data_IF_144688596792
#
_entry.id   IF_144688596792
#
_cell.length_a   1.000
_cell.length_b   1.000
_cell.length_c   1.000
_cell.angle_alpha   90.00
_cell.angle_beta   90.00
_cell.angle_gamma   90.00
#
_symmetry.space_group_name_H-M   'P 1'
#
loop_
_entity.id
_entity.type
_entity.pdbx_description
1 polymer ?
#
# COMPACT_ATOMS: atom_id res chain seq x y z
N UNK A 1 9.69 -13.96 -53.95
CA UNK A 1 10.26 -14.60 -53.11
C UNK A 1 10.05 -14.18 -51.51
N UNK A 2 9.13 -14.89 -50.87
CA UNK A 2 10.23 -15.83 -50.38
C UNK A 2 9.87 -15.00 -48.70
N UNK A 3 9.03 -15.56 -47.53
CA UNK A 3 8.95 -15.43 -46.23
C UNK A 3 9.57 -16.30 -45.51
N UNK A 4 9.56 -16.40 -44.06
CA UNK A 4 9.50 -17.40 -43.21
C UNK A 4 8.95 -16.66 -41.80
N UNK A 5 7.43 -16.93 -41.23
CA UNK A 5 7.38 -17.22 -39.46
C UNK A 5 8.96 -17.65 -39.09
N UNK A 6 9.03 -18.09 -37.95
CA UNK A 6 9.32 -18.71 -36.87
C UNK A 6 8.72 -19.33 -36.05
N UNK A 7 8.18 -20.66 -36.06
CA UNK A 7 7.13 -21.09 -34.76
C UNK A 7 8.16 -21.35 -33.67
N UNK A 8 7.74 -22.09 -32.92
CA UNK A 8 8.12 -22.49 -31.22
C UNK A 8 9.35 -23.58 -31.28
N UNK A 9 10.28 -23.35 -30.64
CA UNK A 9 11.13 -23.78 -29.99
C UNK A 9 10.67 -25.09 -29.17
N UNK A 10 10.72 -26.32 -29.35
CA UNK A 10 10.94 -27.62 -28.33
C UNK A 10 12.16 -27.84 -27.94
N UNK A 11 12.06 -28.11 -26.97
CA UNK A 11 12.99 -28.36 -25.88
C UNK A 11 12.98 -30.27 -25.78
N UNK A 12 14.07 -30.73 -25.76
CA UNK A 12 13.66 -32.25 -26.44
C UNK A 12 14.17 -32.87 -24.71
N UNK A 13 13.60 -33.98 -24.31
CA UNK A 13 13.44 -34.78 -23.65
C UNK A 13 15.30 -35.60 -23.76
N UNK A 14 16.11 -35.18 -22.70
CA UNK A 14 16.73 -36.28 -22.28
C UNK A 14 16.98 -37.82 -21.32
N UNK A 15 16.59 -38.98 -21.91
CA UNK A 15 15.96 -40.48 -21.48
C UNK A 15 17.52 -40.37 -20.59
N UNK A 16 17.18 -40.54 -19.41
CA UNK A 16 17.88 -41.47 -17.98
C UNK A 16 17.54 -42.77 -18.11
N UNK A 17 18.52 -43.82 -17.82
CA UNK A 17 17.97 -44.82 -17.63
C UNK A 17 17.30 -45.76 -15.88
N UNK A 18 16.53 -46.32 -15.82
CA UNK A 18 16.20 -46.94 -14.82
C UNK A 18 17.14 -47.98 -14.48
N UNK A 19 17.23 -48.06 -13.12
CA UNK A 19 17.98 -48.87 -12.26
C UNK A 19 17.33 -48.77 -10.83
N UNK A 20 16.36 -50.37 -10.80
CA UNK A 20 15.32 -50.07 -9.87
C UNK A 20 16.21 -50.72 -8.58
N UNK A 21 16.14 -49.67 -7.34
CA UNK A 21 17.05 -49.95 -5.92
C UNK A 21 15.23 -49.83 -4.89
N UNK A 22 15.36 -50.55 -4.45
CA UNK A 22 13.71 -50.52 -4.00
C UNK A 22 14.22 -50.27 -1.83
N UNK A 23 14.42 -49.03 -2.07
CA UNK A 23 14.37 -48.66 -0.40
C UNK A 23 12.86 -48.12 0.01
N UNK A 24 12.46 -48.82 0.98
CA UNK A 24 11.42 -48.18 2.25
C UNK A 24 12.03 -47.36 2.46
N UNK A 25 11.73 -45.75 2.42
CA UNK A 25 12.02 -44.96 3.51
C UNK A 25 10.29 -44.19 3.23
N UNK A 26 9.91 -44.58 4.70
CA UNK A 26 8.99 -43.42 5.42
C UNK A 26 9.08 -41.79 5.06
N UNK A 27 7.88 -41.49 4.54
CA UNK A 27 7.65 -39.84 4.67
C UNK A 27 8.42 -39.20 5.81
N UNK A 28 9.38 -38.66 5.97
CA UNK A 28 10.18 -37.45 6.82
C UNK A 28 8.68 -36.14 7.30
N UNK A 29 8.84 -36.74 8.21
CA UNK A 29 7.59 -35.58 9.04
C UNK A 29 8.77 -34.62 9.85
N UNK A 30 9.54 -33.40 9.04
CA UNK A 30 9.53 -32.62 9.08
C UNK A 30 9.28 -31.65 9.47
N UNK A 31 8.17 -31.17 10.96
CA UNK A 31 6.92 -30.75 11.02
C UNK A 31 7.52 -30.39 12.75
N UNK A 32 8.63 -30.72 13.11
CA UNK A 32 8.68 -30.66 14.73
C UNK A 32 9.86 -30.44 15.43
N UNK A 33 10.90 -29.44 15.26
CA UNK A 33 11.76 -28.90 15.77
C UNK A 33 11.87 -27.27 15.92
N UNK A 34 11.03 -26.94 15.48
CA UNK A 34 10.42 -25.03 15.78
C UNK A 34 9.65 -25.05 16.75
N UNK A 35 8.41 -26.00 16.56
CA UNK A 35 7.24 -25.68 17.44
C UNK A 35 7.79 -26.47 19.05
N UNK A 36 8.52 -27.03 19.30
CA UNK A 36 9.36 -28.40 20.32
C UNK A 36 10.02 -26.75 20.97
N UNK A 37 10.66 -25.94 20.60
CA UNK A 37 11.72 -25.02 21.21
C UNK A 37 10.97 -24.10 22.18
N UNK A 38 9.69 -23.12 22.03
CA UNK A 38 9.20 -22.12 22.44
C UNK A 38 8.11 -22.52 22.24
N UNK A 39 6.89 -22.51 23.28
CA UNK A 39 5.87 -22.83 23.34
C UNK A 39 4.74 -21.84 22.72
N UNK A 40 3.14 -22.49 22.04
CA UNK A 40 3.09 -21.65 21.42
C UNK A 40 2.12 -19.90 22.05
N UNK A 41 2.20 -20.21 22.88
CA UNK A 41 1.65 -18.75 24.01
C UNK A 41 3.08 -17.99 24.06
N UNK A 42 4.16 -18.20 23.75
CA UNK A 42 5.20 -17.12 23.75
C UNK A 42 5.35 -16.96 22.42
N UNK A 43 5.13 -17.47 21.36
CA UNK A 43 4.98 -16.55 20.07
C UNK A 43 4.11 -15.87 19.79
N UNK A 44 2.79 -16.16 20.23
CA UNK A 44 1.55 -15.20 20.47
C UNK A 44 1.79 -13.63 20.90
N UNK A 45 2.80 -14.16 22.44
CA UNK A 45 3.42 -12.45 23.24
C UNK A 45 4.47 -12.17 22.23
N UNK A 46 5.31 -12.88 21.41
CA UNK A 46 5.88 -11.87 20.18
C UNK A 46 5.40 -11.65 19.16
N UNK A 47 4.49 -12.12 18.96
CA UNK A 47 3.80 -11.17 17.67
C UNK A 47 2.94 -10.21 18.05
N UNK A 48 2.35 -10.03 19.36
CA UNK A 48 1.65 -8.58 20.17
C UNK A 48 2.34 -7.53 19.88
N UNK A 49 4.18 -7.59 19.47
CA UNK A 49 4.93 -6.63 19.62
C UNK A 49 4.96 -6.36 18.05
N UNK A 50 4.82 -7.01 17.02
CA UNK A 50 5.20 -6.52 15.73
C UNK A 50 4.33 -6.17 15.13
N UNK A 51 5.07 -4.96 14.21
CA UNK A 51 4.01 -4.13 13.26
C UNK A 51 3.55 -4.89 12.12
N UNK A 52 1.93 -4.14 11.43
CA UNK A 52 1.18 -5.47 10.71
C UNK A 52 2.22 -5.65 9.49
N UNK A 53 3.15 -4.98 8.89
CA UNK A 53 4.39 -5.33 8.03
C UNK A 53 4.65 -6.33 8.33
N UNK A 54 5.29 -6.71 9.47
CA UNK A 54 6.21 -8.26 10.17
C UNK A 54 5.68 -9.49 10.61
N UNK A 55 4.24 -8.45 10.83
CA UNK A 55 3.12 -10.19 11.08
C UNK A 55 2.62 -10.85 9.95
N UNK A 56 2.90 -9.82 8.53
CA UNK A 56 2.19 -10.89 7.28
C UNK A 56 3.58 -10.78 6.64
N UNK A 57 4.87 -10.20 6.93
CA UNK A 57 6.12 -11.09 6.46
C UNK A 57 6.08 -12.22 7.13
N UNK A 58 5.88 -12.44 8.41
CA UNK A 58 6.27 -13.68 9.38
C UNK A 58 4.91 -15.02 8.77
N UNK A 59 3.59 -14.27 8.26
CA UNK A 59 2.95 -15.05 7.98
C UNK A 59 3.16 -15.90 6.80
N UNK A 60 4.17 -15.57 5.97
CA UNK A 60 4.79 -15.90 4.92
C UNK A 60 5.73 -17.04 4.90
N UNK A 61 6.52 -16.97 6.16
CA UNK A 61 8.16 -17.85 6.00
C UNK A 61 7.79 -19.44 6.60
N UNK A 62 6.52 -19.31 7.12
CA UNK A 62 6.42 -21.05 7.78
C UNK A 62 5.16 -21.47 7.62
N UNK A 63 4.23 -22.47 7.45
CA UNK A 63 2.81 -23.18 7.45
C UNK A 63 2.70 -23.32 8.96
N UNK A 64 3.03 -23.09 10.26
CA UNK A 64 2.90 -22.44 11.58
C UNK A 64 2.64 -20.92 11.37
N UNK A 65 3.56 -20.37 11.44
CA UNK A 65 3.22 -18.95 11.58
C UNK A 65 1.76 -18.57 10.43
N UNK A 66 1.53 -19.16 9.14
CA UNK A 66 0.95 -18.97 8.61
C UNK A 66 -0.62 -19.07 9.22
N UNK A 67 -0.71 -20.84 10.00
CA UNK A 67 -1.82 -21.17 10.44
C UNK A 67 -2.02 -19.99 12.08
N UNK A 68 -0.86 -19.82 12.28
CA UNK A 68 -1.70 -19.24 13.77
C UNK A 68 -1.84 -17.60 13.11
N UNK A 69 -1.52 -17.13 12.41
CA UNK A 69 -1.41 -15.48 12.01
C UNK A 69 -2.45 -15.57 10.61
N UNK A 70 -2.69 -16.49 10.22
CA UNK A 70 -4.04 -16.20 9.23
C UNK A 70 -5.42 -17.20 9.68
N UNK A 71 -5.19 -17.62 10.95
CA UNK A 71 -6.96 -17.82 11.58
C UNK A 71 -8.04 -17.02 12.06
N UNK A 72 -8.88 -17.28 12.07
CA UNK A 72 -10.16 -16.70 12.76
C UNK A 72 -9.97 -16.81 14.20
N UNK A 73 -9.30 -17.35 14.66
CA UNK A 73 -8.97 -17.56 16.21
C UNK A 73 -9.30 -16.19 16.71
N UNK A 74 -9.69 -16.18 18.32
CA UNK A 74 -9.63 -14.67 18.85
C UNK A 74 -8.68 -14.56 18.87
N UNK A 75 -7.23 -15.19 19.70
CA UNK A 75 -6.06 -15.16 20.09
C UNK A 75 -5.52 -14.41 18.69
N UNK A 76 -5.72 -14.68 17.81
CA UNK A 76 -4.96 -13.91 16.16
C UNK A 76 -5.68 -12.97 16.04
N UNK A 77 -6.94 -12.26 15.94
CA UNK A 77 -7.80 -11.52 16.06
C UNK A 77 -7.18 -10.59 17.07
N UNK A 78 -6.74 -10.84 18.37
CA UNK A 78 -6.16 -9.69 19.28
C UNK A 78 -4.90 -9.46 18.83
N UNK A 79 -3.65 -10.60 17.74
CA UNK A 79 -2.51 -9.96 17.62
C UNK A 79 -2.78 -8.45 16.42
N UNK A 80 -3.55 -8.89 15.54
CA UNK A 80 -3.76 -7.97 14.74
C UNK A 80 -4.58 -6.81 14.99
N UNK A 81 -5.11 -6.78 15.81
CA UNK A 81 -5.78 -5.36 16.65
C UNK A 81 -4.64 -4.77 17.51
N UNK A 82 -3.92 -5.24 18.42
CA UNK A 82 -3.35 -4.81 18.74
C UNK A 82 -1.91 -4.17 18.08
N UNK A 83 -1.43 -5.21 17.16
CA UNK A 83 -0.29 -4.35 16.18
C UNK A 83 -0.89 -3.13 15.87
N UNK A 84 -2.27 -3.31 15.24
CA UNK A 84 -2.98 -1.80 14.31
C UNK A 84 -3.30 -0.66 15.43
N UNK A 85 -3.37 -1.01 16.35
CA UNK A 85 -4.03 -0.10 17.29
C UNK A 85 -2.89 0.71 18.00
N UNK A 86 -1.44 -0.38 18.10
CA UNK A 86 -0.35 0.33 18.49
C UNK A 86 0.72 0.85 17.60
N UNK A 87 0.74 0.52 16.23
CA UNK A 87 1.23 0.52 14.78
C UNK A 87 0.90 1.86 13.84
N UNK A 88 -0.59 1.63 13.63
CA UNK A 88 -1.29 2.22 12.79
C UNK A 88 -2.27 3.50 13.58
N UNK A 89 -1.62 3.90 14.49
CA UNK A 89 -1.75 5.46 15.02
C UNK A 89 -2.71 6.25 13.95
N UNK A 90 -1.88 6.45 12.99
CA UNK A 90 -2.01 7.76 12.30
C UNK A 90 -1.91 7.28 10.64
N UNK A 91 -3.15 7.23 9.53
CA UNK A 91 -4.67 7.56 9.74
C UNK A 91 -5.02 6.61 11.16
N UNK A 92 -6.01 6.89 12.16
CA UNK A 92 -6.75 6.27 13.49
C UNK A 92 -7.59 5.26 13.00
N UNK A 93 -7.41 4.10 12.17
CA UNK A 93 -8.08 3.36 11.49
C UNK A 93 -9.11 2.69 12.13
N UNK A 94 -10.43 2.65 11.93
CA UNK A 94 -11.73 2.80 12.56
C UNK A 94 -12.16 1.19 12.65
N UNK A 95 -12.66 0.60 13.72
CA UNK A 95 -12.82 -0.24 13.87
C UNK A 95 -12.93 -1.46 12.84
N UNK A 96 -12.62 -2.50 12.16
CA UNK A 96 -13.01 -3.40 11.38
C UNK A 96 -14.80 -3.10 11.03
N UNK A 97 -15.30 -3.37 9.79
CA UNK A 97 -16.51 -3.58 9.46
C UNK A 97 -17.08 -4.92 10.07
N UNK A 98 -18.34 -4.76 10.03
CA UNK A 98 -18.92 -5.99 10.02
C UNK A 98 -18.73 -7.39 9.48
N UNK A 99 -18.70 -8.24 10.04
CA UNK A 99 -18.05 -9.33 9.08
C UNK A 99 -16.31 -9.23 8.23
N UNK A 100 -15.92 -8.18 8.88
CA UNK A 100 -14.35 -8.10 8.24
C UNK A 100 -13.26 -8.75 9.17
N UNK A 101 -12.28 -9.41 9.45
CA UNK A 101 -11.50 -9.73 10.51
C UNK A 101 -10.47 -8.83 10.67
N UNK A 102 -9.92 -8.26 11.75
CA UNK A 102 -9.10 -7.44 11.71
C UNK A 102 -7.34 -7.56 10.86
N UNK A 103 -7.54 -8.77 10.28
CA UNK A 103 -5.99 -9.49 9.48
C UNK A 103 -6.71 -8.92 8.18
N UNK A 104 -7.84 -9.45 7.84
CA UNK A 104 -8.45 -8.67 6.40
C UNK A 104 -8.37 -7.08 6.47
N UNK A 105 -8.70 -6.61 7.43
CA UNK A 105 -9.00 -4.75 7.40
C UNK A 105 -7.85 -4.72 7.52
N UNK A 106 -6.61 -4.98 8.35
CA UNK A 106 -5.21 -4.32 8.24
C UNK A 106 -4.68 -4.52 6.93
N UNK A 107 -5.06 -5.66 6.30
CA UNK A 107 -4.37 -6.13 4.85
C UNK A 107 -4.76 -4.61 3.70
N UNK A 108 -6.00 -4.36 3.61
CA UNK A 108 -6.72 -3.23 2.93
C UNK A 108 -5.98 -1.83 3.34
N UNK A 109 -6.10 -1.94 4.79
CA UNK A 109 -5.89 -0.19 5.69
C UNK A 109 -4.47 0.28 5.49
N UNK A 110 -3.57 -1.25 6.07
CA UNK A 110 -2.10 -0.63 5.97
C UNK A 110 -1.37 -1.79 4.58
N UNK A 111 -0.31 -1.45 4.68
CA UNK A 111 0.51 -2.63 4.23
C UNK A 111 1.12 -1.47 2.74
N UNK A 112 2.26 -0.45 3.56
CA UNK A 112 3.48 -0.21 2.64
C UNK A 112 3.49 -0.21 0.97
N UNK A 113 2.23 0.65 0.86
CA UNK A 113 1.35 1.05 -0.62
C UNK A 113 1.75 0.55 -1.76
N UNK A 114 1.21 -0.89 -1.71
CA UNK A 114 1.12 -2.30 -2.78
C UNK A 114 -0.09 -2.51 -2.84
N UNK A 115 -0.11 -2.92 -4.58
CA UNK A 115 -1.29 -3.82 -5.03
C UNK A 115 -1.09 -5.41 -4.33
N UNK A 116 -2.14 -5.76 -4.18
CA UNK A 116 -2.28 -7.34 -3.36
C UNK A 116 -2.43 -8.22 -4.68
N UNK A 117 -2.20 -7.93 -5.11
CA UNK A 117 -2.09 -8.61 -6.67
C UNK A 117 -0.87 -8.99 -7.43
N UNK A 118 -0.36 -7.40 -7.71
CA UNK A 118 0.52 -7.42 -8.81
C UNK A 118 1.91 -7.12 -7.50
N UNK A 119 1.94 -6.88 -6.38
CA UNK A 119 2.95 -6.16 -5.45
C UNK A 119 4.09 -5.07 -6.28
N UNK A 120 3.34 -4.36 -7.10
CA UNK A 120 4.30 -3.21 -7.84
C UNK A 120 4.69 -1.97 -6.84
N UNK A 121 5.73 -1.92 -6.71
CA UNK A 121 5.91 -0.99 -5.44
C UNK A 121 5.78 0.65 -5.97
N UNK A 122 5.47 0.73 -7.81
CA UNK A 122 5.46 1.74 -8.16
C UNK A 122 4.06 2.51 -8.44
N UNK A 123 3.22 1.04 -8.81
CA UNK A 123 1.66 1.85 -8.79
C UNK A 123 1.16 1.92 -7.65
N UNK A 124 0.10 3.38 -8.06
CA UNK A 124 -0.78 4.02 -7.33
C UNK A 124 -1.83 2.46 -6.88
N UNK A 125 -2.29 2.12 -5.70
CA UNK A 125 -3.40 1.52 -5.38
C UNK A 125 -4.33 2.13 -4.14
N UNK A 126 -5.56 1.37 -4.33
CA UNK A 126 -6.58 2.36 -3.76
C UNK A 126 -7.56 1.31 -3.44
N UNK A 127 -8.05 1.06 -2.39
CA UNK A 127 -9.29 0.44 -1.45
C UNK A 127 -10.70 0.14 -2.23
N UNK A 128 -10.51 -1.12 -2.60
CA UNK A 128 -12.33 -0.95 -3.07
C UNK A 128 -13.14 -1.84 -2.30
N UNK A 129 -13.68 -0.87 -1.44
CA UNK A 129 -14.30 -1.41 0.01
C UNK A 129 -15.54 -2.57 -0.62
N UNK A 130 -16.20 -1.90 -1.71
CA UNK A 130 -17.28 -3.40 -2.27
C UNK A 130 -16.64 -4.57 -2.48
N UNK A 131 -15.68 -4.54 -2.66
CA UNK A 131 -14.58 -6.18 -2.89
C UNK A 131 -13.71 -6.34 -1.73
N UNK A 132 -13.81 -5.80 -0.75
CA UNK A 132 -12.56 -5.42 0.39
C UNK A 132 -11.31 -6.13 0.11
N UNK A 133 -11.17 -5.35 -1.09
CA UNK A 133 -9.25 -5.25 -1.39
C UNK A 133 -8.97 -4.27 -1.85
N UNK A 134 -7.28 -3.84 -1.78
CA UNK A 134 -6.89 -2.94 -2.27
C UNK A 134 -5.89 -3.49 -2.96
N UNK A 135 -5.92 -2.83 -4.59
CA UNK A 135 -5.24 -2.71 -6.07
C UNK A 135 -4.87 -1.71 -6.72
N UNK A 136 -4.42 -1.57 -7.14
CA UNK A 136 -3.83 -0.66 -8.63
C UNK A 136 -4.98 -0.84 -9.50
N UNK A 137 -5.13 0.10 -10.40
CA UNK A 137 -6.44 -0.14 -11.68
C UNK A 137 -6.22 -1.05 -12.55
N UNK A 138 -5.11 -1.37 -13.07
CA UNK A 138 -4.87 -2.30 -13.96
C UNK A 138 -5.41 -3.70 -13.12
N UNK A 139 -5.00 -4.13 -12.39
CA UNK A 139 -5.61 -5.29 -11.64
C UNK A 139 -7.34 -5.15 -11.20
N UNK A 140 -7.67 -4.09 -10.91
CA UNK A 140 -9.21 -4.49 -10.69
C UNK A 140 -9.84 -4.14 -12.53
N UNK A 141 -9.18 -3.62 -13.38
CA UNK A 141 -10.51 -3.76 -14.73
C UNK A 141 -9.93 -5.45 -14.77
N UNK A 142 -8.96 -6.21 -14.47
CA UNK A 142 -8.43 -7.30 -15.03
C UNK A 142 -9.87 -8.49 -14.30
N UNK A 143 -9.97 -8.02 -12.85
CA UNK A 143 -10.66 -9.24 -12.03
C UNK A 143 -12.38 -8.11 -12.32
N UNK A 144 -12.91 -7.23 -12.70
CA UNK A 144 -14.12 -6.84 -12.66
C UNK A 144 -13.90 -6.80 -13.93
N UNK A 145 -15.91 -7.08 -13.97
CA UNK A 145 -16.83 -6.96 -15.21
C UNK A 145 -18.00 -6.18 -15.43
N UNK A 146 -18.49 -5.21 -16.04
CA UNK A 146 -19.30 -4.27 -15.66
C UNK A 146 -21.04 -5.09 -16.01
N UNK A 147 -21.88 -4.65 -15.31
CA UNK A 147 -23.34 -5.08 -15.63
C UNK A 147 -23.64 -4.36 -17.05
N UNK A 148 -23.42 -4.15 -18.04
CA UNK A 148 -23.99 -4.13 -19.28
C UNK A 148 -23.02 -5.38 -19.98
N UNK A 149 -21.85 -5.54 -19.61
CA UNK A 149 -21.16 -6.84 -20.34
C UNK A 149 -21.96 -7.73 -19.66
N UNK A 150 -21.81 -8.45 -18.60
CA UNK A 150 -22.87 -9.23 -18.00
C UNK A 150 -24.03 -9.92 -19.07
N UNK A 151 -24.81 -8.45 -18.93
CA UNK A 151 -26.13 -9.01 -19.39
C UNK A 151 -26.20 -8.80 -21.15
N UNK A 152 -25.53 -8.02 -21.78
CA UNK A 152 -25.46 -8.02 -22.71
C UNK A 152 -25.02 -9.07 -23.63
N UNK A 153 -23.19 -9.36 -23.39
CA UNK A 153 -22.73 -9.86 -23.94
C UNK A 153 -22.35 -11.40 -22.97
N UNK A 154 -22.45 -11.60 -22.05
CA UNK A 154 -22.95 -12.72 -21.35
C UNK A 154 -23.74 -13.57 -21.29
N UNK A 155 -24.74 -12.89 -21.40
CA UNK A 155 -26.28 -13.12 -21.21
C UNK A 155 -26.76 -13.22 -19.67
N UNK A 156 -26.06 -12.85 -18.80
CA UNK A 156 -26.52 -13.49 -17.50
C UNK A 156 -27.54 -12.37 -17.03
N UNK A 157 -28.61 -13.47 -16.67
CA UNK A 157 -29.80 -12.68 -15.88
C UNK A 157 -29.96 -11.74 -15.18
N UNK A 158 -30.65 -10.57 -14.89
CA UNK A 158 -30.07 -9.33 -14.21
C UNK A 158 -30.34 -9.65 -12.69
N UNK A 159 -31.48 -10.12 -12.35
CA UNK A 159 -31.95 -10.87 -10.87
C UNK A 159 -30.99 -12.04 -10.41
N UNK A 160 -29.98 -12.42 -11.20
CA UNK A 160 -29.21 -13.15 -10.86
C UNK A 160 -28.11 -12.46 -10.21
N UNK A 161 -28.11 -11.23 -10.34
CA UNK A 161 -27.11 -10.11 -9.36
C UNK A 161 -27.30 -9.49 -7.92
N UNK A 162 -28.70 -10.15 -7.88
CA UNK A 162 -29.42 -9.20 -6.61
C UNK A 162 -28.61 -9.45 -5.68
N UNK A 163 -27.82 -9.86 -5.24
CA UNK A 163 -26.94 -10.23 -4.27
C UNK A 163 -25.55 -9.43 -3.85
N UNK A 164 -25.13 -9.39 -4.84
CA UNK A 164 -23.12 -8.71 -5.28
C UNK A 164 -23.65 -7.87 -5.44
N UNK A 165 -22.24 -7.26 -4.46
CA UNK A 165 -21.64 -6.30 -4.29
C UNK A 165 -21.16 -5.32 -5.36
N UNK A 166 -21.28 -4.50 -5.30
CA UNK A 166 -20.82 -3.28 -6.78
C UNK A 166 -19.88 -2.24 -6.95
N UNK A 167 -19.58 -1.80 -7.39
CA UNK A 167 -19.08 0.01 -7.40
C UNK A 167 -19.56 0.53 -8.25
N UNK A 168 -19.57 1.96 -8.36
CA UNK A 168 -21.12 2.42 -9.38
C UNK A 168 -20.05 3.44 -9.85
N UNK A 169 -18.79 3.30 -10.40
CA UNK A 169 -18.61 4.58 -11.20
C UNK A 169 -19.13 5.58 -11.86
N UNK A 170 -19.79 6.39 -12.05
CA UNK A 170 -20.30 7.48 -12.34
C UNK A 170 -21.55 6.37 -12.96
N UNK A 171 -22.46 5.90 -12.09
CA UNK A 171 -23.52 4.67 -12.58
C UNK A 171 -23.53 4.11 -12.64
N UNK A 172 -22.73 3.25 -13.59
CA UNK A 172 -22.33 2.36 -14.16
C UNK A 172 -21.86 0.88 -12.85
N UNK A 173 -22.58 0.04 -12.69
CA UNK A 173 -22.05 -0.93 -11.61
C UNK A 173 -21.15 -1.99 -12.37
N UNK A 174 -20.33 -2.09 -11.21
CA UNK A 174 -19.01 -3.39 -11.57
C UNK A 174 -19.07 -4.36 -10.87
N UNK A 175 -19.30 -5.23 -11.30
CA UNK A 175 -19.05 -6.47 -10.16
C UNK A 175 -17.41 -6.75 -10.06
N UNK A 176 -17.02 -7.72 -9.01
CA UNK A 176 -16.09 -8.74 -8.81
C UNK A 176 -16.28 -9.92 -9.51
N UNK A 177 -15.41 -10.51 -10.64
CA UNK A 177 -15.77 -11.97 -11.48
C UNK A 177 -15.37 -13.15 -10.69
N UNK A 178 -15.12 -13.21 -9.34
CA UNK A 178 -14.78 -14.37 -9.15
C UNK A 178 -16.01 -14.88 -8.82
N UNK A 179 -16.72 -13.82 -8.13
CA UNK A 179 -18.28 -13.61 -7.15
C UNK A 179 -19.47 -14.15 -8.04
N UNK A 180 -19.09 -13.81 -9.73
CA UNK A 180 -20.39 -14.01 -10.42
C UNK A 180 -21.04 -15.14 -10.11
N UNK A 181 -20.18 -16.62 -10.45
CA UNK A 181 -20.17 -17.94 -10.57
C UNK A 181 -21.25 -18.51 -9.71
N UNK A 182 -21.02 -18.30 -8.15
CA UNK A 182 -21.63 -18.46 -6.68
C UNK A 182 -23.20 -17.87 -7.14
N UNK A 183 -22.91 -16.60 -7.81
CA UNK A 183 -24.47 -15.91 -7.34
C UNK A 183 -25.28 -16.54 -8.55
N UNK A 184 -24.85 -17.32 -9.82
CA UNK A 184 -25.35 -17.85 -10.36
C UNK A 184 -26.12 -18.86 -10.48
N UNK A 185 -25.23 -20.03 -9.37
CA UNK A 185 -25.30 -21.28 -8.97
C UNK A 185 -26.46 -20.96 -8.03
N UNK A 186 -26.68 -20.13 -7.03
CA UNK A 186 -27.75 -19.71 -5.82
C UNK A 186 -28.55 -19.17 -6.74
N UNK A 187 -28.98 -18.46 -7.11
CA UNK A 187 -30.11 -18.06 -8.52
C UNK A 187 -30.76 -19.29 -9.41
N UNK A 188 -30.10 -20.16 -9.50
CA UNK A 188 -30.59 -21.28 -10.66
C UNK A 188 -31.02 -21.87 -9.35
N UNK A 189 -30.37 -22.52 -8.52
CA UNK A 189 -30.95 -23.32 -7.35
C UNK A 189 -32.07 -22.77 -6.55
N UNK A 190 -32.10 -21.18 -6.79
CA UNK A 190 -33.80 -20.90 -6.51
C UNK A 190 -34.81 -21.22 -6.93
N UNK A 191 -34.28 -20.51 -8.66
CA UNK A 191 -35.19 -20.72 -9.99
C UNK A 191 -36.00 -22.22 -9.77
N UNK A 192 -35.01 -23.57 -9.25
CA UNK A 192 -35.02 -24.91 -9.58
C UNK A 192 -36.16 -25.20 -8.48
N UNK A 193 -35.91 -24.62 -7.21
CA UNK A 193 -36.96 -24.72 -5.89
C UNK A 193 -37.93 -23.83 -5.89
N UNK A 194 -38.68 -23.47 -6.98
CA UNK A 194 -39.46 -22.64 -6.81
C UNK A 194 -39.62 -21.22 -5.83
N UNK A 195 -38.73 -20.58 -5.21
CA UNK A 195 -38.85 -19.84 -3.95
C UNK A 195 -38.15 -18.11 -4.79
N UNK A 196 -37.92 -18.40 -5.78
CA UNK A 196 -36.67 -17.40 -6.39
C UNK A 196 -37.32 -15.87 -5.59
N UNK A 197 -38.77 -15.23 -5.83
CA UNK A 197 -39.06 -13.93 -5.87
C UNK A 197 -38.90 -13.94 -4.16
N UNK A 198 -38.60 -14.68 -3.03
CA UNK A 198 -38.46 -15.21 -1.90
C UNK A 198 -36.40 -14.37 -1.80
N UNK A 199 -36.07 -15.70 -2.15
CA UNK A 199 -34.51 -15.44 -2.53
C UNK A 199 -34.36 -13.78 -2.98
N UNK A 200 -34.72 -13.50 -4.44
CA UNK A 200 -33.96 -12.39 -4.51
C UNK A 200 -34.36 -11.36 -3.82
N UNK A 201 -35.59 -11.37 -2.82
CA UNK A 201 -35.74 -10.46 -2.18
C UNK A 201 -34.88 -10.05 -0.88
N UNK A 202 -34.68 -11.37 -0.29
CA UNK A 202 -34.00 -11.60 0.76
C UNK A 202 -32.48 -11.38 0.37
N UNK A 203 -31.84 -11.48 -0.93
CA UNK A 203 -30.74 -10.96 -1.23
C UNK A 203 -30.51 -9.33 -1.44
N UNK A 204 -31.45 -8.77 -1.80
CA UNK A 204 -31.73 -7.73 -2.01
C UNK A 204 -31.18 -6.58 -1.04
N UNK A 205 -32.11 -7.11 0.27
CA UNK A 205 -32.45 -6.96 1.62
C UNK A 205 -30.97 -6.55 2.32
N UNK A 206 -30.49 -7.83 2.08
CA UNK A 206 -29.01 -8.04 2.30
C UNK A 206 -27.92 -7.16 1.78
N UNK A 207 -28.14 -7.12 -0.07
CA UNK A 207 -27.22 -6.02 -0.23
C UNK A 207 -27.62 -4.87 0.02
N UNK A 208 -28.64 -3.99 0.54
CA UNK A 208 -28.48 -2.78 0.48
C UNK A 208 -28.02 -2.59 1.99
N UNK A 209 -28.38 -3.64 2.91
CA UNK A 209 -27.31 -2.94 4.31
C UNK A 209 -25.69 -3.16 4.26
N UNK A 210 -25.42 -4.12 3.41
CA UNK A 210 -24.47 -3.90 3.49
C UNK A 210 -23.45 -3.24 2.42
N UNK A 211 -24.17 -2.66 1.43
CA UNK A 211 -23.50 -1.01 0.51
C UNK A 211 -23.83 0.08 1.39
N UNK A 212 -24.91 0.01 2.55
CA UNK A 212 -24.58 1.23 3.58
C UNK A 212 -23.75 1.33 4.39
N UNK A 213 -23.34 -0.17 4.97
CA UNK A 213 -22.28 -0.27 5.10
C UNK A 213 -20.37 -0.13 4.79
N UNK A 214 -20.51 -0.04 3.58
CA UNK A 214 -19.45 0.19 2.98
C UNK A 214 -19.16 1.45 2.14
N UNK A 215 -20.54 2.43 2.41
CA UNK A 215 -20.36 3.48 2.49
C UNK A 215 -20.10 4.41 3.80
N UNK A 216 -20.21 4.11 4.61
CA UNK A 216 -19.99 4.31 5.64
C UNK A 216 -18.81 4.32 6.28
N UNK A 217 -18.22 3.23 5.95
CA UNK A 217 -16.35 2.58 6.08
C UNK A 217 -15.75 3.32 5.25
N UNK A 218 -16.11 3.59 3.75
CA UNK A 218 -15.36 4.22 3.15
C UNK A 218 -15.76 5.57 3.42
N UNK A 219 -16.41 6.36 3.87
CA UNK A 219 -16.55 7.85 4.53
C UNK A 219 -15.79 7.97 5.51
N UNK A 220 -15.89 7.37 6.56
CA UNK A 220 -14.52 7.05 7.68
C UNK A 220 -13.90 7.29 7.37
N UNK A 221 -13.05 6.44 6.31
CA UNK A 221 -11.25 6.13 5.90
C UNK A 221 -11.40 7.31 5.43
N UNK A 222 -11.94 7.54 4.46
CA UNK A 222 -11.77 8.97 3.43
C UNK A 222 -11.35 10.30 4.53
N UNK A 223 -12.22 10.72 5.20
CA UNK A 223 -12.40 11.18 6.66
C UNK A 223 -11.35 11.68 7.37
N UNK A 224 -10.75 10.22 7.96
CA UNK A 224 -9.75 10.33 8.75
C UNK A 224 -8.42 10.56 7.91
N UNK A 225 -8.31 10.06 6.66
CA UNK A 225 -6.85 10.47 5.83
C UNK A 225 -6.56 11.69 5.57
N UNK A 226 -8.33 12.36 5.42
CA UNK A 226 -8.03 13.49 4.90
C UNK A 226 -7.75 14.52 6.67
N UNK A 227 -7.94 14.39 7.59
CA UNK A 227 -7.86 14.91 8.76
C UNK A 227 -6.22 14.64 8.94
N UNK A 228 -5.67 13.37 8.85
CA UNK A 228 -4.17 12.97 8.64
C UNK A 228 -3.58 13.79 7.91
N UNK A 229 -3.68 13.55 6.66
CA UNK A 229 -3.12 14.75 5.75
C UNK A 229 -3.20 16.22 6.13
N UNK A 230 -4.33 17.06 6.59
CA UNK A 230 -3.94 17.70 6.91
C UNK A 230 -3.25 18.46 8.18
N UNK A 231 -3.54 17.41 9.53
CA UNK A 231 -2.61 17.40 10.46
C UNK A 231 -1.08 17.56 9.99
N UNK A 232 -0.67 16.52 9.08
CA UNK A 232 0.53 16.47 8.48
C UNK A 232 0.88 17.64 7.44
N UNK A 233 0.25 17.95 7.22
CA UNK A 233 0.64 19.66 6.58
C UNK A 233 0.76 20.32 7.10
N UNK A 234 0.00 20.82 8.21
CA UNK A 234 0.03 22.18 9.14
C UNK A 234 1.66 21.76 9.93
N UNK A 235 2.08 20.40 10.42
CA UNK A 235 3.41 20.13 11.24
C UNK A 235 3.97 20.87 9.81
N UNK A 236 4.28 20.11 8.80
CA UNK A 236 5.04 20.46 7.78
C UNK A 236 5.28 22.16 7.81
N UNK A 237 4.61 22.61 8.12
CA UNK A 237 4.28 24.15 7.44
C UNK A 237 4.68 24.59 8.49
N UNK A 238 4.26 24.59 9.68
CA UNK A 238 5.08 24.68 11.33
C UNK A 238 6.40 24.62 11.22
N UNK A 239 6.88 23.21 10.78
CA UNK A 239 8.17 22.96 10.84
C UNK A 239 9.20 23.57 10.05
N UNK A 240 8.18 23.81 8.20
CA UNK A 240 9.18 24.94 7.57
C UNK A 240 9.13 26.59 8.19
N UNK A 241 8.19 26.65 8.47
CA UNK A 241 8.54 28.23 9.40
C UNK A 241 9.92 28.37 10.43
N UNK A 242 9.55 27.30 11.62
CA UNK A 242 10.39 27.17 12.68
C UNK A 242 12.11 27.22 11.69
N UNK A 243 12.12 26.56 10.89
CA UNK A 243 13.26 26.52 10.14
C UNK A 243 14.22 27.40 9.67
N UNK A 244 12.38 28.13 9.19
CA UNK A 244 12.96 29.38 8.14
C UNK A 244 13.27 30.38 9.54
N UNK A 245 12.93 30.38 10.24
CA UNK A 245 13.10 31.34 11.76
C UNK A 245 14.58 31.34 12.01
N UNK A 246 14.97 30.09 12.17
CA UNK A 246 16.09 29.58 12.56
C UNK A 246 17.38 30.11 11.67
N UNK A 247 17.39 29.75 10.19
CA UNK A 247 17.73 30.05 9.50
C UNK A 247 17.92 31.84 9.29
N UNK A 248 17.43 32.46 9.47
CA UNK A 248 17.58 33.83 9.79
C UNK A 248 18.35 34.24 10.42
N UNK A 249 18.00 33.67 11.83
CA UNK A 249 18.90 33.89 13.08
C UNK A 249 19.90 33.09 12.98
N UNK A 250 20.50 32.59 12.25
CA UNK A 250 21.52 32.02 12.52
C UNK A 250 22.55 32.41 10.79
N UNK A 251 22.11 33.12 10.03
CA UNK A 251 22.67 34.12 8.38
C UNK A 251 23.24 35.08 9.56
N UNK A 252 22.16 36.14 10.36
CA UNK A 252 22.51 36.94 10.93
C UNK A 252 23.32 36.71 12.33
N UNK A 253 23.58 35.61 12.85
CA UNK A 253 25.16 35.58 13.81
C UNK A 253 26.15 35.09 12.61
N UNK A 254 26.24 34.34 11.49
CA UNK A 254 27.00 34.66 10.56
C UNK A 254 27.48 35.70 10.22
N UNK A 255 27.12 36.70 10.36
CA UNK A 255 27.56 37.95 9.57
C UNK A 255 26.72 38.24 8.01
N UNK A 256 26.18 37.40 7.60
CA UNK A 256 25.46 37.08 6.71
C UNK A 256 24.17 37.59 5.96
N UNK A 257 24.21 38.74 4.36
CA UNK A 257 22.75 38.75 4.20
C UNK A 257 21.62 38.21 3.93
N UNK A 258 20.79 38.16 4.23
CA UNK A 258 19.52 37.18 3.93
C UNK A 258 19.11 37.19 2.50
N UNK A 259 18.66 38.75 2.15
CA UNK A 259 18.41 38.56 1.11
C UNK A 259 19.13 38.59 -0.11
N UNK A 260 20.82 38.49 -0.10
CA UNK A 260 21.13 37.98 -0.71
C UNK A 260 21.52 36.43 -1.03
N UNK A 261 21.55 36.02 0.46
CA UNK A 261 21.00 34.25 0.64
C UNK A 261 20.39 33.94 -0.42
N UNK A 262 19.06 34.59 -0.67
CA UNK A 262 17.53 33.88 -1.01
C UNK A 262 18.04 34.43 -2.55
N UNK A 263 18.64 35.62 -3.46
CA UNK A 263 18.92 36.11 -4.69
C UNK A 263 19.96 35.17 -4.87
N UNK A 264 20.87 34.32 -4.53
CA UNK A 264 21.92 33.42 -4.68
C UNK A 264 20.93 32.19 -4.63
N UNK A 265 19.65 32.48 -4.41
CA UNK A 265 18.93 30.87 -3.67
C UNK A 265 19.70 29.76 -2.75
N UNK A 266 20.11 29.96 -2.05
CA UNK A 266 21.13 29.32 -1.04
C UNK A 266 20.36 28.78 0.40
N UNK A 267 19.42 29.75 0.59
CA UNK A 267 17.90 30.27 1.04
C UNK A 267 17.36 28.53 1.69
N UNK A 268 17.46 27.93 0.45
CA UNK A 268 16.13 26.47 0.26
C UNK A 268 17.14 25.17 1.13
N UNK A 269 18.20 25.15 1.40
CA UNK A 269 18.68 24.27 2.93
C UNK A 269 18.52 24.88 4.09
N UNK A 270 18.14 24.65 5.04
CA UNK A 270 17.81 23.22 5.32
C UNK A 270 15.75 23.03 4.98
N UNK A 271 15.42 23.64 4.21
CA UNK A 271 14.29 23.69 3.90
C UNK A 271 13.52 22.85 3.01
N UNK A 272 14.22 22.26 2.39
CA UNK A 272 14.12 21.39 1.22
C UNK A 272 13.01 20.10 1.61
N UNK A 273 12.50 18.88 0.99
CA UNK A 273 11.75 17.74 1.22
C UNK A 273 11.63 17.27 2.51
N UNK A 274 12.74 17.45 3.52
CA UNK A 274 12.77 17.24 4.69
C UNK A 274 11.62 17.41 5.51
N UNK A 275 10.50 16.27 5.86
CA UNK A 275 9.59 15.96 6.90
C UNK A 275 10.14 15.72 8.21
N UNK A 276 10.75 16.42 8.76
CA UNK A 276 11.30 16.16 10.07
C UNK A 276 11.87 17.35 10.59
N UNK A 277 11.86 17.46 11.93
CA UNK A 277 12.94 18.23 12.65
C UNK A 277 14.10 17.77 12.65
N UNK A 278 14.91 19.18 11.80
CA UNK A 278 16.19 19.35 12.13
C UNK A 278 16.96 19.24 13.33
N UNK A 279 17.99 18.30 13.62
CA UNK A 279 18.56 18.60 14.61
C UNK A 279 20.24 19.29 14.33
N UNK A 280 20.76 19.67 15.51
CA UNK A 280 22.05 20.07 15.71
C UNK A 280 22.84 19.92 14.46
N UNK A 281 23.24 18.53 13.97
CA UNK A 281 24.15 18.46 13.12
C UNK A 281 23.71 18.59 11.23
N UNK A 282 22.33 18.92 11.19
CA UNK A 282 21.75 19.20 10.48
C UNK A 282 21.97 20.70 10.08
N UNK A 283 21.99 21.89 11.19
CA UNK A 283 22.47 23.06 11.43
C UNK A 283 23.96 23.36 11.12
N UNK A 284 24.45 22.22 11.27
CA UNK A 284 26.44 22.37 11.53
C UNK A 284 26.84 22.24 9.92
N UNK A 285 26.02 21.40 9.28
CA UNK A 285 26.12 20.53 7.67
C UNK A 285 25.56 21.88 7.04
N UNK A 286 24.71 22.84 7.40
CA UNK A 286 24.45 23.91 6.71
C UNK A 286 25.06 24.62 6.63
N UNK A 287 25.58 25.45 7.88
CA UNK A 287 26.64 26.13 7.83
C UNK A 287 27.74 26.13 6.91
N UNK A 288 28.08 25.02 7.10
CA UNK A 288 29.57 24.29 6.27
C UNK A 288 28.98 24.77 4.99
N UNK A 289 27.82 24.46 4.40
CA UNK A 289 27.72 24.90 2.83
C UNK A 289 27.32 26.02 2.89
N UNK A 290 26.31 26.86 3.36
CA UNK A 290 26.40 28.24 3.41
C UNK A 290 27.72 28.68 3.39
N UNK A 291 28.75 28.63 4.12
CA UNK A 291 30.07 29.39 3.78
C UNK A 291 30.85 28.95 2.49
N UNK A 292 30.76 27.82 2.68
CA UNK A 292 31.43 27.57 1.17
C UNK A 292 30.93 27.64 0.08
N UNK A 293 29.60 28.15 -0.16
CA UNK A 293 28.86 28.50 -1.17
C UNK A 293 29.12 29.93 -1.55
N UNK A 294 28.88 31.06 -0.29
CA UNK A 294 29.82 31.93 0.18
C UNK A 294 31.42 32.04 -0.43
N UNK A 295 32.12 31.15 -0.04
CA UNK A 295 33.43 31.60 -0.80
C UNK A 295 33.35 31.07 -1.93
N UNK A 296 32.91 30.65 -2.51
CA UNK A 296 32.92 30.15 -3.74
C UNK A 296 32.49 31.33 -4.72
N UNK A 297 31.18 32.16 -4.04
CA UNK A 297 30.81 33.12 -4.74
C UNK A 297 32.04 34.49 -4.58
N UNK A 298 32.77 34.51 -3.45
CA UNK A 298 33.73 35.39 -3.42
C UNK A 298 35.05 35.16 -4.55
N UNK A 299 35.22 34.23 -4.56
CA UNK A 299 36.36 33.82 -5.57
C UNK A 299 36.03 33.69 -6.74
N UNK A 300 34.63 33.61 -7.43
CA UNK A 300 33.73 34.15 -8.44
C UNK A 300 33.90 35.51 -8.78
N UNK A 301 33.52 36.10 -7.97
CA UNK A 301 33.52 37.55 -8.21
C UNK A 301 35.10 38.45 -7.98
N UNK A 302 35.97 37.81 -7.44
CA UNK A 302 37.57 38.37 -7.49
C UNK A 302 37.60 37.42 -8.61
N UNK A 303 37.83 36.29 -9.39
CA UNK A 303 38.19 36.35 -10.38
C UNK A 303 37.93 36.63 -11.54
N UNK A 304 36.23 37.50 -11.43
CA UNK A 304 35.90 38.02 -12.51
C UNK A 304 36.27 39.64 -12.55
N UNK A 305 36.33 40.21 -11.08
CA UNK A 305 37.08 41.44 -11.25
C UNK A 305 38.38 41.26 -11.55
N UNK A 306 39.40 40.37 -11.38
CA UNK A 306 40.34 40.20 -12.33
C UNK A 306 40.98 39.95 -13.59
N UNK A 307 39.52 39.37 -14.33
CA UNK A 307 39.56 39.29 -15.22
C UNK A 307 39.16 40.69 -16.45
N UNK A 308 38.66 41.61 -15.66
CA UNK A 308 38.37 42.42 -16.22
C UNK A 308 39.40 43.89 -16.01
N UNK A 309 40.20 43.70 -14.96
CA UNK A 309 41.12 44.33 -14.18
C UNK A 309 42.13 44.30 -15.28
N UNK A 310 42.64 42.87 -15.41
CA UNK A 310 43.69 43.00 -16.47
C UNK A 310 43.64 42.87 -17.60
N UNK A 311 42.13 43.38 -18.42
CA UNK A 311 41.75 44.01 -19.91
C UNK A 311 41.51 45.56 -20.02
N UNK A 312 41.93 46.38 -18.85
CA UNK A 312 41.68 47.43 -18.87
C UNK A 312 43.03 48.45 -19.40
N UNK A 313 44.34 47.77 -19.99
CA UNK A 313 45.55 48.23 -20.32
C UNK A 313 46.21 48.40 -21.45
N UNK A 314 45.22 48.80 -22.88
CA UNK A 314 45.27 48.48 -24.00
C UNK A 314 44.51 49.32 -24.45
N UNK A 315 44.51 51.21 -24.42
CA UNK A 315 44.81 52.06 -25.56
C UNK A 315 44.81 53.47 -24.40
#
# INVERSE_FOLDING_TARGET
MGGKLYGPTTLQQRKNHTINTTIHTTPPTTNSLITTIIPPELYIKICEHLTPDDLFSLSQVSKYFRNLLCSTSTATQAIWRNSRLRYLIYPRCPTPPDGMDERQYVLITNLAIRCQFCFHPRKQSQIYWAFRVRCCLDCFHHRTVSEYRLINHYKIPKDSLCGLTYTAPCNYKIYWKDDIREAQENYMTALESNNLAEYIKKQTIKLNKQLEQIELQEWEFKNEMARWNYQNTLLFDEIKLRSSCIAEETAMEMGLDIEKLQDWGIYWYPIGNVCRTLTEDDWIDWRREVETECSRIKRKSQKWFHRFSMKSTIY
#
